data_IF_659177582950
#
_entry.id   IF_659177582950
#
_cell.length_a   1.000
_cell.length_b   1.000
_cell.length_c   1.000
_cell.angle_alpha   90.00
_cell.angle_beta   90.00
_cell.angle_gamma   90.00
#
_symmetry.space_group_name_H-M   'P 1'
#
loop_
_entity.id
_entity.type
_entity.pdbx_description
1 polymer ?
#
# COMPACT_ATOMS: atom_id res chain seq x y z
N UNK A 1 8.61 0.70 -15.52
CA UNK A 1 9.87 0.33 -15.69
C UNK A 1 11.09 1.02 -16.28
N UNK A 2 12.11 0.72 -15.70
CA UNK A 2 13.03 1.25 -15.18
C UNK A 2 14.03 2.21 -16.72
N UNK A 3 13.31 2.57 -17.53
CA UNK A 3 14.13 3.22 -18.78
C UNK A 3 14.25 4.97 -18.20
N UNK A 4 15.56 5.20 -18.51
CA UNK A 4 16.32 6.65 -17.71
C UNK A 4 15.84 7.41 -19.02
N UNK A 5 16.29 7.21 -20.33
CA UNK A 5 15.05 7.54 -21.44
C UNK A 5 14.21 8.17 -21.37
N UNK A 6 13.11 7.62 -20.40
CA UNK A 6 11.56 8.23 -20.45
C UNK A 6 12.06 9.67 -19.13
N UNK A 7 12.61 9.45 -18.38
CA UNK A 7 13.07 10.60 -17.75
C UNK A 7 13.48 11.81 -18.06
N UNK A 8 14.08 11.78 -19.47
CA UNK A 8 14.32 12.84 -20.09
C UNK A 8 13.07 13.48 -20.85
N UNK A 9 12.50 12.59 -21.50
CA UNK A 9 11.47 12.97 -22.00
C UNK A 9 10.37 13.70 -21.37
N UNK A 10 10.06 12.88 -19.97
CA UNK A 10 9.13 13.76 -18.93
C UNK A 10 9.68 14.92 -18.66
N UNK A 11 10.76 15.10 -18.53
CA UNK A 11 11.51 16.45 -17.26
C UNK A 11 11.26 17.33 -18.78
N UNK A 12 10.97 17.48 -19.96
CA UNK A 12 11.10 18.19 -21.02
C UNK A 12 9.82 18.81 -20.91
N UNK A 13 8.39 17.94 -20.99
CA UNK A 13 6.88 17.84 -20.59
C UNK A 13 6.80 18.58 -19.53
N UNK A 14 7.03 18.33 -18.61
CA UNK A 14 6.84 18.91 -17.48
C UNK A 14 6.81 20.11 -17.08
N UNK A 15 7.19 21.20 -18.32
CA UNK A 15 7.07 22.69 -17.98
C UNK A 15 5.39 23.12 -18.62
N UNK A 16 4.61 22.48 -18.97
CA UNK A 16 3.22 22.74 -19.42
C UNK A 16 2.55 21.18 -18.83
N UNK A 17 2.66 20.66 -18.33
CA UNK A 17 1.58 19.34 -17.95
C UNK A 17 1.97 18.25 -16.48
N UNK A 18 1.14 18.08 -16.17
CA UNK A 18 1.68 17.23 -14.80
C UNK A 18 1.32 15.91 -15.03
N UNK A 19 2.22 15.15 -14.59
CA UNK A 19 2.50 13.59 -14.52
C UNK A 19 2.68 12.49 -13.60
N UNK A 20 1.80 11.47 -13.54
CA UNK A 20 1.56 10.59 -12.53
C UNK A 20 2.22 9.50 -12.89
N UNK A 21 2.80 8.48 -12.44
CA UNK A 21 3.35 7.52 -12.93
C UNK A 21 3.92 6.58 -12.05
N UNK A 22 3.38 4.82 -12.29
CA UNK A 22 2.72 4.16 -11.02
C UNK A 22 4.65 3.31 -10.60
N UNK A 23 4.81 3.02 -9.65
CA UNK A 23 5.53 1.94 -9.37
C UNK A 23 6.67 2.64 -8.12
N UNK A 24 8.03 2.09 -8.61
CA UNK A 24 8.83 2.17 -7.33
C UNK A 24 10.17 3.26 -8.33
N UNK A 25 9.49 4.04 -9.10
CA UNK A 25 10.71 4.81 -9.64
C UNK A 25 11.09 5.99 -8.93
N UNK A 26 12.10 5.81 -7.93
CA UNK A 26 12.56 6.62 -7.19
C UNK A 26 13.29 8.14 -7.89
N UNK A 27 12.78 8.95 -7.58
CA UNK A 27 13.69 10.55 -8.07
C UNK A 27 12.66 10.88 -8.78
N UNK A 28 11.07 10.01 -9.18
CA UNK A 28 10.11 10.82 -10.64
C UNK A 28 9.71 12.10 -10.12
N UNK A 29 9.44 11.90 -8.97
CA UNK A 29 8.96 12.97 -8.46
C UNK A 29 8.26 12.36 -6.62
N UNK A 30 7.53 13.16 -5.89
CA UNK A 30 7.38 12.59 -4.43
C UNK A 30 6.29 11.74 -4.65
N UNK A 31 6.38 10.54 -3.48
CA UNK A 31 5.33 9.64 -3.57
C UNK A 31 3.87 10.09 -3.08
N UNK A 32 2.91 9.26 -3.62
CA UNK A 32 1.59 9.86 -3.21
C UNK A 32 0.59 8.23 -2.72
N UNK A 33 0.05 8.21 -2.03
CA UNK A 33 -0.86 6.97 -2.20
C UNK A 33 -2.27 7.83 -1.11
N UNK A 34 -3.61 7.57 -1.76
CA UNK A 34 -4.59 8.13 -1.21
C UNK A 34 -5.11 7.93 -0.26
N UNK A 35 -5.60 9.03 0.54
CA UNK A 35 -5.60 8.97 1.87
C UNK A 35 -4.41 8.88 2.68
N UNK A 36 -3.27 8.84 2.75
CA UNK A 36 -2.30 8.82 3.54
C UNK A 36 -1.69 10.17 3.32
N UNK A 37 -1.56 11.05 1.85
CA UNK A 37 -0.32 12.10 2.10
C UNK A 37 -1.42 13.01 0.57
N UNK A 38 -2.49 12.74 0.57
CA UNK A 38 -3.84 13.57 0.24
C UNK A 38 -2.53 15.18 -0.05
N UNK A 39 -2.54 16.17 1.14
CA UNK A 39 -2.29 17.22 1.13
C UNK A 39 -0.69 17.51 -0.21
N UNK A 40 -0.02 16.12 -0.78
CA UNK A 40 0.98 16.15 -1.22
C UNK A 40 0.09 17.30 -3.04
N UNK A 41 -1.30 17.65 -3.13
CA UNK A 41 -1.38 18.16 -4.71
C UNK A 41 -1.53 19.51 -4.26
N UNK A 42 -1.27 19.78 -3.13
CA UNK A 42 -1.23 21.14 -2.48
C UNK A 42 0.00 22.16 -3.05
N UNK A 43 0.88 21.12 -3.24
CA UNK A 43 2.40 21.39 -3.60
C UNK A 43 2.39 21.72 -5.17
N UNK A 44 3.55 22.28 -5.46
CA UNK A 44 4.06 22.87 -7.18
C UNK A 44 4.48 21.68 -7.87
N UNK A 45 4.78 20.77 -7.51
CA UNK A 45 5.30 19.59 -7.92
C UNK A 45 4.52 19.12 -9.32
N UNK A 46 4.71 19.13 -10.84
CA UNK A 46 4.53 18.60 -11.81
C UNK A 46 4.48 17.03 -12.14
N UNK A 47 5.00 16.45 -10.88
CA UNK A 47 5.51 14.98 -10.92
C UNK A 47 4.99 14.49 -9.81
N UNK A 48 3.86 13.14 -10.14
CA UNK A 48 3.71 12.45 -8.44
C UNK A 48 3.81 11.26 -9.11
N UNK A 49 4.82 10.57 -7.69
CA UNK A 49 4.89 8.83 -8.52
C UNK A 49 3.55 7.92 -7.45
N UNK A 50 2.58 7.51 -7.95
CA UNK A 50 1.52 6.63 -7.18
C UNK A 50 2.24 5.30 -6.18
N UNK A 51 2.68 5.66 -5.47
CA UNK A 51 3.52 4.37 -4.43
C UNK A 51 3.28 2.97 -5.35
N UNK A 52 3.77 2.12 -4.93
CA UNK A 52 3.94 0.45 -5.03
C UNK A 52 2.87 0.08 -3.96
N UNK A 53 2.53 -0.98 -4.86
CA UNK A 53 1.51 -2.05 -4.28
C UNK A 53 1.58 -2.45 -2.68
N UNK A 54 2.61 -2.68 -2.79
CA UNK A 54 3.45 -3.12 -0.69
C UNK A 54 3.36 -1.63 -0.09
N UNK A 55 3.65 -0.65 -0.67
CA UNK A 55 3.94 0.79 -0.06
C UNK A 55 2.40 1.04 0.07
N UNK A 56 1.80 0.98 -0.64
CA UNK A 56 0.28 1.44 -0.05
C UNK A 56 -0.16 0.28 0.94
N UNK A 57 0.00 -0.82 1.48
CA UNK A 57 -0.66 -2.06 2.15
C UNK A 57 0.06 -1.65 3.19
N UNK A 58 1.57 -1.55 3.43
CA UNK A 58 2.57 -0.77 4.64
C UNK A 58 1.60 0.21 5.15
N UNK A 59 1.49 1.03 4.44
CA UNK A 59 0.97 2.67 4.36
C UNK A 59 -0.61 2.99 5.40
N UNK A 60 -1.36 2.28 4.87
CA UNK A 60 -2.63 1.56 5.09
C UNK A 60 -2.82 0.65 6.66
N UNK A 61 -1.97 0.04 6.63
CA UNK A 61 -1.54 -1.24 8.03
C UNK A 61 -1.44 0.08 9.25
N UNK A 62 -0.48 1.05 8.85
CA UNK A 62 0.38 1.72 9.93
C UNK A 62 -0.87 3.16 10.51
N UNK A 63 -1.35 3.21 9.14
CA UNK A 63 -2.36 4.78 9.27
C UNK A 63 -3.76 4.02 10.00
N UNK A 64 -4.21 2.49 9.90
CA UNK A 64 -5.08 2.62 10.67
C UNK A 64 -5.38 2.01 11.97
N UNK A 65 -3.69 1.19 12.25
CA UNK A 65 -3.86 0.48 13.30
C UNK A 65 -3.15 1.48 14.84
N UNK A 66 -2.51 2.25 13.87
CA UNK A 66 -1.36 3.48 14.75
C UNK A 66 -2.19 4.90 14.65
N UNK A 67 -2.04 5.73 13.32
CA UNK A 67 -1.91 7.09 13.27
C UNK A 67 -3.54 7.58 13.36
N UNK A 68 -4.59 6.60 13.01
CA UNK A 68 -6.02 6.91 12.57
C UNK A 68 -6.19 7.12 14.56
N UNK A 69 -5.85 6.28 14.86
CA UNK A 69 -6.39 6.51 16.48
C UNK A 69 -5.51 6.83 17.32
N UNK A 70 -4.33 7.68 16.79
CA UNK A 70 -3.48 8.50 17.67
C UNK A 70 -2.52 7.71 19.17
N UNK A 71 -2.31 6.39 18.34
CA UNK A 71 -1.39 5.23 19.12
C UNK A 71 0.52 5.93 18.50
N UNK A 72 0.92 5.85 19.69
CA UNK A 72 2.25 6.12 19.56
C UNK A 72 2.94 4.69 18.82
N UNK A 73 3.51 4.38 17.59
CA UNK A 73 4.11 3.26 17.18
C UNK A 73 5.45 3.47 17.46
N UNK A 74 6.16 2.58 18.04
CA UNK A 74 7.18 2.56 18.53
C UNK A 74 8.03 1.98 17.55
N UNK A 75 7.95 0.66 16.93
CA UNK A 75 8.24 -0.17 15.45
C UNK A 75 7.61 -0.26 14.81
N UNK A 76 7.69 -0.64 13.77
CA UNK A 76 6.76 -1.44 12.97
C UNK A 76 7.57 -2.29 12.14
N UNK A 77 7.30 -3.97 11.71
CA UNK A 77 7.86 -4.53 10.72
C UNK A 77 7.53 -5.15 9.96
N UNK A 78 7.60 -5.78 8.54
CA UNK A 78 6.77 -6.30 7.44
C UNK A 78 7.91 -7.29 6.80
N UNK A 79 7.29 -7.80 6.17
CA UNK A 79 7.98 -9.30 5.91
C UNK A 79 6.62 -9.70 3.91
N UNK A 80 7.36 -8.93 3.12
CA UNK A 80 6.58 -9.17 1.95
C UNK A 80 6.96 -10.41 1.27
N UNK A 81 5.89 -11.41 1.46
CA UNK A 81 5.95 -12.21 0.65
C UNK A 81 5.81 -12.49 -0.74
N UNK A 82 5.99 -12.15 -1.64
CA UNK A 82 6.35 -12.07 -2.84
C UNK A 82 5.30 -12.75 -3.94
N UNK A 83 4.89 -12.98 -5.15
CA UNK A 83 4.29 -13.64 -5.90
C UNK A 83 6.05 -13.64 -7.09
N UNK A 84 5.62 -14.78 -7.89
CA UNK A 84 7.13 -14.60 -8.76
C UNK A 84 7.02 -13.55 -9.91
N UNK A 85 5.80 -13.19 -10.39
CA UNK A 85 5.54 -12.62 -11.54
C UNK A 85 4.81 -11.46 -11.42
N UNK A 86 4.14 -10.31 -12.13
CA UNK A 86 3.04 -10.01 -12.02
C UNK A 86 2.19 -10.36 -12.90
N UNK A 87 0.82 -10.30 -12.80
CA UNK A 87 -0.02 -11.19 -14.24
C UNK A 87 0.86 -11.06 -15.54
N UNK A 88 1.25 -9.93 -16.04
CA UNK A 88 1.63 -9.67 -17.99
C UNK A 88 2.83 -9.49 -17.58
N UNK A 89 3.61 -10.57 -16.58
CA UNK A 89 5.23 -11.42 -17.11
C UNK A 89 5.18 -12.80 -16.67
N UNK A 90 6.31 -13.26 -17.71
CA UNK A 90 6.46 -14.51 -17.90
C UNK A 90 8.12 -15.09 -17.48
N UNK A 91 8.68 -13.76 -17.56
CA UNK A 91 9.91 -13.71 -18.19
C UNK A 91 11.13 -14.18 -17.03
N UNK A 92 10.54 -14.57 -15.33
CA UNK A 92 11.10 -14.81 -14.51
C UNK A 92 10.59 -16.13 -13.85
N UNK A 93 11.26 -17.16 -13.94
CA UNK A 93 10.89 -18.54 -13.21
C UNK A 93 11.13 -18.51 -11.81
N UNK A 94 11.30 -18.70 -10.34
CA UNK A 94 11.26 -18.74 -9.31
C UNK A 94 11.08 -20.15 -8.85
N UNK A 95 11.94 -20.84 -9.01
CA UNK A 95 11.61 -22.41 -8.76
C UNK A 95 12.09 -22.33 -7.18
N UNK A 96 12.12 -21.50 -6.60
CA UNK A 96 12.60 -21.60 -5.02
C UNK A 96 12.05 -20.36 -4.33
N UNK A 97 12.28 -20.12 -2.91
CA UNK A 97 12.12 -19.14 -2.05
C UNK A 97 13.36 -18.64 -2.35
N UNK A 98 13.55 -16.80 -2.67
CA UNK A 98 14.45 -15.94 -2.73
C UNK A 98 14.42 -14.79 -2.41
N UNK A 99 15.70 -14.44 -1.46
CA UNK A 99 15.15 -13.73 -0.26
C UNK A 99 16.15 -11.81 -1.01
N UNK A 100 15.09 -11.26 -0.70
CA UNK A 100 15.59 -9.86 -1.49
C UNK A 100 16.93 -9.57 -0.20
N UNK A 101 18.03 -9.10 -0.94
CA UNK A 101 18.83 -8.32 -0.72
C UNK A 101 18.39 -6.92 0.33
N UNK A 102 19.08 -7.10 1.56
CA UNK A 102 18.36 -5.18 1.92
C UNK A 102 19.56 -4.12 1.18
N UNK A 103 19.14 -3.50 0.86
CA UNK A 103 19.61 -2.17 0.41
C UNK A 103 19.99 -0.76 1.50
N UNK A 104 19.30 -1.31 2.20
CA UNK A 104 19.71 0.50 3.39
C UNK A 104 19.59 -0.58 4.69
N UNK A 105 20.44 -0.25 5.68
CA UNK A 105 20.19 -1.09 7.00
C UNK A 105 19.11 -0.47 8.12
N UNK A 106 18.83 1.03 7.89
CA UNK A 106 17.38 1.59 8.23
C UNK A 106 16.11 0.99 7.99
N UNK A 107 15.96 0.70 6.75
CA UNK A 107 14.72 0.23 6.32
C UNK A 107 14.36 -1.20 5.41
N UNK A 108 15.62 -1.61 5.47
CA UNK A 108 16.22 -3.07 4.79
C UNK A 108 15.86 -3.29 3.38
N UNK A 109 14.42 -2.69 2.93
CA UNK A 109 13.84 -2.66 1.84
C UNK A 109 13.16 -1.40 0.79
N UNK A 110 13.03 -1.53 -0.03
CA UNK A 110 12.52 0.19 -0.62
C UNK A 110 11.06 0.00 0.19
N UNK A 111 10.44 -0.89 0.43
CA UNK A 111 8.83 -1.14 0.60
C UNK A 111 9.07 0.36 2.08
N UNK A 112 9.68 -0.48 3.11
CA UNK A 112 9.47 0.56 4.36
C UNK A 112 9.66 2.30 4.41
N UNK A 113 10.69 2.03 3.57
CA UNK A 113 11.68 3.46 3.33
C UNK A 113 10.43 4.58 2.33
N UNK A 114 10.53 3.97 0.93
CA UNK A 114 9.18 4.34 0.52
C UNK A 114 7.55 4.83 1.26
N UNK A 115 7.40 3.83 2.54
CA UNK A 115 6.57 4.44 3.15
C UNK A 115 7.22 5.30 4.40
N UNK A 116 7.85 5.73 4.78
CA UNK A 116 8.92 6.33 5.84
C UNK A 116 8.53 7.88 5.35
N UNK A 117 8.63 7.46 3.87
CA UNK A 117 9.02 8.83 2.69
C UNK A 117 7.39 10.04 2.97
N UNK A 118 6.15 8.85 2.57
CA UNK A 118 5.24 9.18 2.62
C UNK A 118 4.21 9.75 3.70
N UNK A 119 5.02 9.34 5.06
CA UNK A 119 4.40 9.34 6.30
C UNK A 119 5.24 10.79 6.49
N UNK A 120 6.22 10.98 6.13
CA UNK A 120 7.37 12.32 6.61
C UNK A 120 6.84 13.41 6.23
N UNK A 121 6.46 13.47 4.84
CA UNK A 121 5.32 14.45 4.19
C UNK A 121 4.34 15.31 4.99
N UNK A 122 3.68 13.95 5.84
CA UNK A 122 2.55 14.62 6.70
C UNK A 122 3.31 14.63 8.16
N UNK A 123 4.51 15.07 8.15
CA UNK A 123 5.39 15.49 9.63
C UNK A 123 5.54 14.44 10.75
N UNK A 124 5.38 13.37 10.12
CA UNK A 124 5.51 11.94 11.02
C UNK A 124 6.82 11.02 10.59
N UNK A 125 7.41 10.98 11.50
CA UNK A 125 8.58 10.22 11.54
C UNK A 125 8.57 8.88 12.33
N UNK A 126 8.81 7.89 11.52
CA UNK A 126 8.46 6.51 12.16
C UNK A 126 9.35 5.62 11.62
N UNK A 127 9.62 4.68 13.02
CA UNK A 127 10.44 3.55 13.12
C UNK A 127 9.81 2.22 12.16
N UNK A 128 10.30 2.30 11.20
CA UNK A 128 9.75 1.11 9.86
C UNK A 128 11.03 0.06 9.52
N UNK A 129 10.75 -1.72 9.36
CA UNK A 129 11.82 -1.92 8.42
C UNK A 129 11.08 -3.11 8.14
N UNK A 130 11.19 -3.00 6.38
CA UNK A 130 11.06 -4.30 5.54
C UNK A 130 11.58 -5.05 5.27
N UNK A 131 11.43 -6.66 5.33
CA UNK A 131 12.05 -7.47 4.40
C UNK A 131 11.00 -8.05 3.14
N UNK A 132 11.92 -8.61 2.41
CA UNK A 132 11.34 -9.20 1.55
C UNK A 132 11.42 -10.85 0.77
N UNK A 133 10.31 -11.82 0.51
CA UNK A 133 10.96 -12.83 -0.34
C UNK A 133 9.91 -13.45 -1.29
N UNK A 134 10.79 -13.59 -2.25
CA UNK A 134 10.37 -14.35 -4.14
C UNK A 134 9.72 -15.15 -3.62
N UNK A 135 8.35 -15.72 -3.90
CA UNK A 135 7.40 -17.42 -3.77
C UNK A 135 7.96 -18.01 -5.14
N UNK A 136 7.44 -19.26 -5.10
CA UNK A 136 7.17 -19.72 -6.67
C UNK A 136 5.98 -19.74 -6.83
N UNK A 137 4.80 -18.53 -6.59
CA UNK A 137 3.33 -18.53 -6.71
C UNK A 137 2.94 -17.61 -7.55
N UNK A 138 1.69 -17.38 -8.06
CA UNK A 138 1.58 -16.82 -8.92
C UNK A 138 -0.09 -16.07 -8.58
N UNK A 139 -0.18 -15.78 -7.85
CA UNK A 139 -1.56 -15.17 -7.42
C UNK A 139 -1.00 -13.79 -6.33
N UNK A 140 -1.58 -13.45 -5.49
CA UNK A 140 -1.51 -12.42 -5.13
C UNK A 140 0.24 -12.03 -3.89
N UNK A 141 0.05 -11.35 -3.80
CA UNK A 141 1.60 -10.86 -2.53
C UNK A 141 0.76 -11.17 -1.13
N UNK A 142 1.66 -11.52 0.00
CA UNK A 142 1.23 -11.66 1.13
C UNK A 142 2.01 -10.90 1.89
N UNK A 143 1.61 -9.84 2.57
CA UNK A 143 2.41 -9.05 4.01
C UNK A 143 2.11 -9.72 5.30
N UNK A 144 3.33 -10.10 5.81
CA UNK A 144 2.88 -10.75 7.44
C UNK A 144 3.88 -8.77 8.11
N UNK A 145 2.77 -8.57 9.12
CA UNK A 145 3.50 -7.58 9.74
C UNK A 145 3.27 -7.66 11.32
N UNK A 146 4.17 -7.03 11.88
CA UNK A 146 3.94 -6.60 13.30
C UNK A 146 4.09 -4.58 14.02
N UNK A 147 3.56 -4.55 14.89
CA UNK A 147 3.47 -3.27 14.86
C UNK A 147 3.43 -3.03 16.50
N UNK A 148 4.51 -2.09 17.08
CA UNK A 148 4.86 -2.15 18.87
C UNK A 148 4.12 -0.99 19.13
N UNK A 149 3.67 -1.22 19.68
CA UNK A 149 3.01 0.63 20.47
C UNK A 149 3.58 0.54 22.12
N UNK A 150 3.69 2.15 22.58
CA UNK A 150 4.22 2.25 23.34
C UNK A 150 3.24 1.80 24.16
N UNK A 151 1.89 1.99 24.72
CA UNK A 151 0.37 1.59 25.43
C UNK A 151 0.11 0.10 25.13
N UNK A 152 -0.53 -0.61 25.69
CA UNK A 152 -1.24 -1.33 25.56
C UNK A 152 -2.69 -1.87 24.80
N UNK A 153 -2.74 -2.64 24.05
CA UNK A 153 -3.84 -2.62 22.82
C UNK A 153 -4.98 -3.66 23.35
N UNK A 154 -6.25 -3.37 22.71
CA UNK A 154 -7.75 -4.63 22.88
C UNK A 154 -7.69 -4.87 21.64
N UNK A 155 -8.07 -6.37 22.00
CA UNK A 155 -8.46 -7.06 20.69
C UNK A 155 -10.09 -6.11 19.79
N UNK A 156 -10.87 -5.98 20.40
CA UNK A 156 -12.08 -5.08 20.15
C UNK A 156 -11.51 -3.91 19.22
N UNK A 157 -10.63 -2.86 19.87
CA UNK A 157 -10.19 -2.11 18.94
C UNK A 157 -9.75 -2.25 17.85
N UNK A 158 -8.69 -3.17 17.67
CA UNK A 158 -7.76 -3.46 16.62
C UNK A 158 -8.96 -3.92 15.43
N UNK A 159 -9.86 -4.67 15.99
CA UNK A 159 -11.33 -5.51 14.89
C UNK A 159 -11.72 -3.98 14.48
N UNK A 160 -12.43 -3.29 15.80
CA UNK A 160 -13.30 -2.02 15.15
C UNK A 160 -12.56 -1.30 14.38
N UNK A 161 -11.31 -0.46 14.29
CA UNK A 161 -10.63 -0.31 13.59
C UNK A 161 -10.48 -0.90 11.59
N UNK A 162 -9.78 -1.86 12.29
CA UNK A 162 -10.24 -2.59 10.62
C UNK A 162 -11.23 -2.80 9.92
N UNK A 163 -12.38 -2.49 10.35
CA UNK A 163 -14.10 -2.32 9.94
C UNK A 163 -14.29 -0.55 9.57
N UNK A 164 -13.95 0.25 10.34
CA UNK A 164 -14.19 1.87 10.32
C UNK A 164 -13.31 1.91 8.56
N UNK A 165 -11.82 1.69 8.94
CA UNK A 165 -11.20 1.67 7.79
C UNK A 165 -11.58 1.78 6.47
N UNK A 166 -11.25 3.18 5.56
CA UNK A 166 -11.62 3.30 4.28
C UNK A 166 -10.62 2.59 3.26
N UNK A 167 -9.52 2.26 3.81
CA UNK A 167 -8.70 1.72 3.01
C UNK A 167 -8.15 -0.13 3.17
N UNK A 168 -8.57 -0.47 3.77
CA UNK A 168 -8.07 -2.05 3.88
C UNK A 168 -9.37 -2.44 4.49
N UNK A 169 -9.24 -4.04 4.03
CA UNK A 169 -10.50 -4.84 3.93
C UNK A 169 -10.69 -5.60 4.75
N UNK A 170 -11.32 -6.35 5.58
CA UNK A 170 -11.35 -7.57 6.17
C UNK A 170 -11.65 -9.03 5.00
N UNK A 171 -10.93 -9.87 5.41
CA UNK A 171 -11.37 -11.06 5.33
C UNK A 171 -11.41 -12.66 6.14
N UNK A 172 -12.37 -13.20 6.08
CA UNK A 172 -12.34 -14.57 7.22
C UNK A 172 -11.31 -15.77 6.40
N UNK A 173 -10.89 -15.41 4.97
CA UNK A 173 -10.18 -16.23 3.83
C UNK A 173 -8.52 -16.24 4.48
N UNK A 174 -8.02 -17.54 4.55
CA UNK A 174 -7.23 -17.64 4.95
C UNK A 174 -5.87 -18.08 3.52
N UNK A 175 -6.39 -17.77 2.50
CA UNK A 175 -5.69 -18.02 1.27
C UNK A 175 -5.58 -17.18 0.43
N UNK A 176 -4.45 -17.09 -0.59
CA UNK A 176 -4.07 -16.10 -1.30
C UNK A 176 -5.26 -16.14 -2.17
N UNK A 177 -5.10 -17.18 -2.87
CA UNK A 177 -5.69 -17.59 -3.67
C UNK A 177 -7.16 -17.45 -4.06
N UNK A 178 -8.14 -17.83 -2.56
CA UNK A 178 -9.04 -17.72 -2.25
C UNK A 178 -9.96 -16.02 -1.96
N UNK A 179 -8.80 -15.49 -1.90
CA UNK A 179 -9.42 -13.80 -2.09
C UNK A 179 -8.56 -13.33 -3.50
N UNK A 180 -8.09 -14.27 -4.16
CA UNK A 180 -7.70 -13.55 -6.08
C UNK A 180 -9.14 -14.11 -6.81
N UNK A 181 -9.38 -15.72 -6.22
CA UNK A 181 -10.64 -16.25 -6.99
C UNK A 181 -12.07 -15.16 -6.98
N UNK A 182 -12.75 -14.52 -5.62
CA UNK A 182 -13.26 -13.79 -5.03
C UNK A 182 -12.95 -12.09 -6.09
N UNK A 183 -11.85 -11.54 -5.66
CA UNK A 183 -11.70 -10.68 -6.96
C UNK A 183 -12.24 -11.01 -8.10
N UNK A 184 -11.67 -12.00 -9.03
CA UNK A 184 -11.29 -12.46 -10.58
C UNK A 184 -13.68 -12.21 -10.36
N UNK A 185 -14.54 -13.06 -9.59
CA UNK A 185 -15.63 -13.29 -9.93
C UNK A 185 -16.38 -12.40 -9.35
N UNK A 186 -15.88 -11.68 -8.58
CA UNK A 186 -17.05 -10.54 -8.11
C UNK A 186 -16.79 -8.83 -7.62
N UNK A 187 -15.08 -8.99 -8.13
CA UNK A 187 -14.51 -7.77 -8.30
C UNK A 187 -14.48 -7.24 -9.30
N UNK A 188 -14.28 -5.57 -9.40
CA UNK A 188 -13.95 -4.62 -10.28
C UNK A 188 -13.25 -5.08 -11.44
N UNK A 189 -13.73 -5.56 -12.60
CA UNK A 189 -12.13 -6.10 -13.70
C UNK A 189 -11.39 -6.53 -12.97
N UNK A 190 -11.83 -8.15 -12.34
CA UNK A 190 -10.94 -8.78 -11.96
C UNK A 190 -10.92 -8.31 -10.40
N UNK A 191 -10.62 -6.55 -10.25
CA UNK A 191 -9.53 -6.09 -9.04
C UNK A 191 -10.26 -6.08 -8.12
N UNK A 192 -10.03 -5.83 -6.98
CA UNK A 192 -10.46 -5.47 -5.43
C UNK A 192 -9.65 -4.32 -5.29
N UNK A 193 -10.85 -3.00 -4.85
CA UNK A 193 -10.16 -1.63 -5.25
C UNK A 193 -10.01 -1.92 -3.52
N UNK A 194 -8.82 -1.78 -3.02
CA UNK A 194 -8.67 -1.75 -1.30
C UNK A 194 -7.33 -1.42 -1.52
N UNK A 195 -6.57 -0.92 -0.41
CA UNK A 195 -4.89 -0.78 -0.32
C UNK A 195 -4.42 -1.73 0.55
N UNK A 196 -5.06 -2.75 0.96
CA UNK A 196 -4.49 -4.51 1.84
C UNK A 196 -5.99 -5.00 2.17
N UNK A 197 -5.56 -6.54 2.28
CA UNK A 197 -7.06 -7.06 2.56
C UNK A 197 -6.32 -8.06 3.98
N UNK A 198 -6.87 -7.73 4.81
CA UNK A 198 -6.33 -8.15 6.13
C UNK A 198 -7.11 -9.57 6.81
N UNK A 199 -6.21 -10.85 6.65
CA UNK A 199 -6.62 -12.03 7.17
C UNK A 199 -7.17 -11.81 8.63
N UNK A 200 -8.20 -11.58 8.81
CA UNK A 200 -9.12 -10.96 10.31
C UNK A 200 -8.59 -12.23 11.35
N UNK A 201 -9.05 -13.59 10.43
CA UNK A 201 -8.20 -14.84 12.13
C UNK A 201 -7.21 -14.76 12.14
N UNK A 202 -5.91 -14.35 11.08
CA UNK A 202 -4.70 -14.39 11.63
C UNK A 202 -3.73 -13.03 12.75
N UNK A 203 -4.86 -12.07 13.27
CA UNK A 203 -4.36 -10.76 13.99
C UNK A 203 -4.45 -11.42 15.78
N UNK A 204 -3.29 -11.06 15.69
CA UNK A 204 -3.01 -11.12 17.32
C UNK A 204 -2.22 -10.54 17.62
N UNK A 205 -2.62 -10.50 19.40
CA UNK A 205 -2.55 -9.55 20.45
C UNK A 205 -1.46 -9.87 21.37
N UNK A 206 -0.31 -9.65 21.48
CA UNK A 206 0.08 -9.61 22.93
C UNK A 206 1.00 -8.35 23.54
N UNK A 207 0.58 -8.04 24.50
CA UNK A 207 0.74 -6.63 25.45
C UNK A 207 0.30 -5.51 24.77
N UNK A 208 1.16 -4.75 24.35
CA UNK A 208 1.53 -3.64 23.27
C UNK A 208 2.05 -3.93 21.64
N UNK A 209 1.83 -5.22 21.39
CA UNK A 209 1.98 -5.83 20.07
C UNK A 209 1.04 -6.53 19.50
N UNK A 210 0.72 -5.71 18.23
CA UNK A 210 -0.41 -6.62 17.06
C UNK A 210 0.86 -7.07 15.96
N UNK A 211 0.38 -8.25 15.68
CA UNK A 211 1.03 -9.39 14.42
C UNK A 211 -0.40 -9.73 13.74
N UNK A 212 -0.05 -9.83 12.33
CA UNK A 212 -1.03 -10.52 11.09
C UNK A 212 -0.39 -10.46 10.21
N UNK A 213 -1.50 -11.04 9.19
CA UNK A 213 -1.20 -11.23 8.07
C UNK A 213 -2.07 -10.41 7.16
N UNK A 214 -1.84 -9.87 5.98
CA UNK A 214 -2.50 -9.19 4.63
C UNK A 214 -2.46 -9.50 3.56
N UNK A 215 -3.07 -9.54 2.73
CA UNK A 215 -2.96 -9.92 1.16
C UNK A 215 -2.66 -8.43 0.35
N UNK A 216 -2.06 -8.17 -0.66
CA UNK A 216 -2.05 -7.09 -1.35
C UNK A 216 -2.87 -7.17 -2.04
N UNK A 217 -3.82 -6.70 -2.63
CA UNK A 217 -4.80 -6.20 -3.98
C UNK A 217 -3.66 -5.67 -4.93
N UNK A 218 -2.85 -6.19 -5.91
CA UNK A 218 -2.24 -5.70 -6.66
C UNK A 218 -3.16 -4.93 -7.63
N UNK A 219 -3.14 -4.22 -8.74
CA UNK A 219 -3.05 -3.13 -9.25
C UNK A 219 -4.54 -2.01 -8.97
N UNK A 220 -5.60 -3.16 -7.72
CA UNK A 220 -6.86 -2.18 -7.08
C UNK A 220 -5.95 -1.29 -6.34
N UNK A 221 -5.21 -1.06 -5.87
CA UNK A 221 -4.37 0.22 -4.79
C UNK A 221 -4.04 0.68 -5.42
N UNK A 222 -2.96 0.57 -7.06
CA UNK A 222 -2.65 1.31 -7.45
C UNK A 222 -3.79 2.30 -8.26
N UNK A 223 -4.51 1.64 -8.52
CA UNK A 223 -5.29 2.23 -9.45
C UNK A 223 -6.68 2.69 -8.62
N UNK A 224 -6.74 2.99 -7.42
CA UNK A 224 -7.50 3.93 -6.83
C UNK A 224 -6.74 5.19 -6.73
N UNK A 225 -5.44 4.99 -5.80
CA UNK A 225 -4.68 6.10 -6.10
C UNK A 225 -4.38 7.01 -7.53
N UNK A 226 -4.25 5.73 -8.44
CA UNK A 226 -4.61 6.96 -9.56
C UNK A 226 -5.84 7.92 -9.51
N UNK A 227 -6.53 7.12 -9.51
CA UNK A 227 -8.27 7.47 -10.04
C UNK A 227 -7.96 9.22 -8.80
N UNK A 228 -7.97 8.68 -7.97
CA UNK A 228 -7.77 9.78 -6.40
C UNK A 228 -7.29 11.18 -6.64
N UNK A 229 -5.45 10.83 -7.38
CA UNK A 229 -5.06 11.85 -7.57
C UNK A 229 -5.34 12.73 -8.87
N UNK A 230 -6.06 12.28 -9.97
CA UNK A 230 -6.80 12.82 -11.23
C UNK A 230 -7.97 13.21 -10.69
N UNK A 231 -8.86 12.81 -9.89
CA UNK A 231 -10.04 13.46 -9.25
C UNK A 231 -9.44 15.25 -8.09
N UNK A 232 -8.26 14.47 -7.81
CA UNK A 232 -7.97 16.01 -6.74
C UNK A 232 -7.09 17.54 -7.89
N UNK A 233 -6.24 16.60 -8.93
CA UNK A 233 -6.02 17.46 -9.70
C UNK A 233 -7.22 18.21 -10.70
N UNK A 234 -8.68 17.65 -10.97
CA UNK A 234 -9.18 18.47 -11.67
C UNK A 234 -10.32 18.85 -10.76
N UNK A 235 -10.70 18.52 -9.54
CA UNK A 235 -11.88 18.66 -8.65
C UNK A 235 -11.17 19.72 -7.38
N UNK A 236 -10.40 20.09 -7.45
CA UNK A 236 -9.34 20.90 -6.14
C UNK A 236 -10.45 21.10 -4.88
N UNK A 237 -11.81 21.68 -4.97
CA UNK A 237 -12.31 22.19 -3.40
C UNK A 237 -13.63 20.86 -3.58
N UNK A 238 -13.72 20.21 -4.59
CA UNK A 238 -14.61 19.09 -3.97
C UNK A 238 -14.62 17.68 -4.51
N UNK A 239 -13.29 17.38 -4.08
CA UNK A 239 -12.89 16.12 -4.87
C UNK A 239 -12.91 15.19 -3.73
N UNK A 240 -13.10 15.19 -2.66
CA UNK A 240 -13.79 14.58 -1.76
C UNK A 240 -14.89 14.27 -1.76
N UNK A 241 -15.89 14.76 -2.21
CA UNK A 241 -17.43 14.19 -2.38
C UNK A 241 -17.51 13.64 -3.95
N UNK A 242 -16.30 13.78 -4.94
CA UNK A 242 -16.33 12.95 -6.07
C UNK A 242 -15.49 11.72 -6.07
N UNK A 243 -14.69 11.22 -4.55
CA UNK A 243 -13.92 10.23 -4.36
C UNK A 243 -14.95 9.33 -3.87
N UNK A 244 -16.30 9.63 -2.92
CA UNK A 244 -17.39 9.34 -2.27
C UNK A 244 -18.23 8.23 -3.52
N UNK A 245 -18.08 9.12 -4.75
CA UNK A 245 -18.82 8.04 -5.90
C UNK A 245 -18.20 6.44 -5.80
N UNK A 246 -17.28 6.84 -5.87
CA UNK A 246 -16.59 5.13 -5.84
C UNK A 246 -16.65 4.09 -4.61
N UNK A 247 -16.97 4.95 -3.30
CA UNK A 247 -17.30 3.87 -2.16
C UNK A 247 -18.26 2.88 -2.62
N UNK A 248 -19.29 2.86 -3.76
CA UNK A 248 -19.68 1.42 -4.16
C UNK A 248 -18.93 0.45 -4.31
N UNK A 249 -17.87 0.66 -4.80
CA UNK A 249 -17.21 -0.40 -5.75
C UNK A 249 -16.06 -0.74 -4.69
N UNK A 250 -15.93 -0.17 -3.08
CA UNK A 250 -15.11 -1.01 -2.14
C UNK A 250 -15.42 -1.76 -1.35
N UNK A 251 -15.58 -3.25 -1.31
CA UNK A 251 -15.65 -3.92 -0.15
C UNK A 251 -15.02 -3.57 0.76
N UNK A 252 -15.61 -4.15 2.53
CA UNK A 252 -15.15 -3.82 3.46
C UNK A 252 -15.17 -4.99 3.88
N UNK A 253 -15.41 -6.39 3.47
CA UNK A 253 -15.33 -7.40 3.75
C UNK A 253 -15.67 -8.47 2.48
N UNK A 254 -14.70 -9.56 2.54
CA UNK A 254 -14.88 -10.54 1.36
C UNK A 254 -14.68 -11.94 1.89
#
# INVERSE_FOLDING_TARGET
>A
SGNDNWKSIYSSLSQSKRFMAQGSEHGFGPFFAWGINNKIFESESNRYLIASCNTHNIASIVKTFALDEGRDLTEGQFVCLRRANDVSQNDSFSPSPTITKHTNQEFGTHHARDVHELFAQEGKDLNLFSSAIKLPTQYMHTLWFTLRFVDSIQNEEIINNLFKSEFLMATEKMSSNKVFSFGRDHGYHGRLLSHGIVAEQSLHIKDNTLTGYCFTPQDGNALLSSVAGTIQYYYKDNWKEKMKLFNRYIFKNI
#
